data_IF_986046936697
#
_entry.id   IF_986046936697
#
_cell.length_a   1.000
_cell.length_b   1.000
_cell.length_c   1.000
_cell.angle_alpha   90.00
_cell.angle_beta   90.00
_cell.angle_gamma   90.00
#
_symmetry.space_group_name_H-M   'P 1'
#
loop_
_entity.id
_entity.type
_entity.pdbx_description
1 polymer ?
#
# COMPACT_ATOMS: atom_id res chain seq x y z
N UNK A 1 3.73 -13.35 -11.21
CA UNK A 1 4.63 -12.79 -9.88
C UNK A 1 3.87 -12.13 -8.46
N UNK A 2 3.85 -12.69 -7.72
CA UNK A 2 3.74 -11.69 -6.54
C UNK A 2 4.58 -10.72 -5.59
N UNK A 3 3.44 -10.32 -4.76
CA UNK A 3 4.28 -9.30 -3.84
C UNK A 3 4.91 -9.79 -2.71
N UNK A 4 5.62 -9.25 -2.90
CA UNK A 4 6.15 -9.75 -0.76
C UNK A 4 5.95 -8.62 -0.32
N UNK A 5 5.37 -9.09 0.85
CA UNK A 5 5.30 -8.13 2.17
C UNK A 5 6.75 -7.26 2.86
N UNK A 6 6.65 -6.26 2.30
CA UNK A 6 7.76 -5.63 3.30
C UNK A 6 7.21 -4.42 4.67
N UNK A 7 7.98 -4.51 5.54
CA UNK A 7 7.93 -3.87 6.81
C UNK A 7 8.06 -1.86 6.60
N UNK A 8 7.22 -1.50 6.90
CA UNK A 8 8.18 -0.04 7.04
C UNK A 8 8.99 0.31 8.27
N UNK A 9 9.90 0.68 8.12
CA UNK A 9 11.79 0.81 8.99
C UNK A 9 10.89 1.99 10.10
N UNK A 10 10.33 3.01 9.79
CA UNK A 10 10.08 4.13 11.15
C UNK A 10 8.41 4.09 11.05
N UNK A 11 7.60 4.51 12.00
CA UNK A 11 6.37 4.73 12.45
C UNK A 11 5.84 5.33 11.03
N UNK A 12 6.56 6.31 10.14
CA UNK A 12 6.09 7.12 9.51
C UNK A 12 6.12 7.24 7.83
N UNK A 13 7.27 5.57 7.80
CA UNK A 13 7.75 5.56 6.54
C UNK A 13 6.70 3.87 5.68
N UNK A 14 4.98 4.51 5.69
CA UNK A 14 4.39 3.67 5.45
C UNK A 14 4.33 3.51 3.70
N UNK A 15 4.19 4.96 2.95
CA UNK A 15 4.41 5.20 1.76
C UNK A 15 5.66 4.82 0.76
N UNK A 16 7.17 4.82 1.66
CA UNK A 16 7.87 4.64 1.03
C UNK A 16 7.84 2.90 0.75
N UNK A 17 7.23 2.34 2.15
CA UNK A 17 7.52 0.85 1.95
C UNK A 17 5.98 0.22 1.24
N UNK A 18 5.27 0.99 1.14
CA UNK A 18 4.38 0.19 -0.46
C UNK A 18 5.03 0.41 -1.52
N UNK A 19 5.65 1.83 -2.25
CA UNK A 19 6.31 1.94 -3.04
C UNK A 19 7.46 0.65 -3.50
N UNK A 20 8.51 0.35 -2.11
CA UNK A 20 8.78 -0.97 -2.25
C UNK A 20 8.44 -2.26 -2.73
N UNK A 21 7.67 -2.57 -2.30
CA UNK A 21 6.60 -3.52 -2.19
C UNK A 21 6.43 -3.58 -3.83
N UNK A 22 5.34 -2.28 -3.98
CA UNK A 22 5.18 -2.34 -6.19
C UNK A 22 6.30 -2.51 -6.99
N UNK A 23 7.65 -1.72 -6.43
CA UNK A 23 8.77 -1.33 -7.09
C UNK A 23 9.73 -3.00 -7.01
N UNK A 24 9.36 -3.60 -6.04
CA UNK A 24 10.27 -5.31 -6.02
C UNK A 24 12.07 -4.37 -5.33
N UNK A 25 11.60 -3.33 -4.76
CA UNK A 25 13.06 -2.61 -4.51
C UNK A 25 13.26 -3.16 -3.08
N UNK A 26 14.45 -3.03 -1.91
CA UNK A 26 14.53 -2.93 -0.82
C UNK A 26 13.72 -1.95 -0.19
N UNK A 27 12.68 -1.91 0.99
CA UNK A 27 12.32 -0.17 1.62
C UNK A 27 13.42 0.20 1.82
N UNK A 28 14.62 0.13 2.17
CA UNK A 28 15.49 1.00 2.74
C UNK A 28 16.04 1.61 1.82
N UNK A 29 16.32 1.27 0.23
CA UNK A 29 17.06 2.25 -0.95
C UNK A 29 15.53 3.27 -1.01
N UNK A 30 14.26 2.45 -1.20
CA UNK A 30 13.16 3.40 -2.04
C UNK A 30 13.16 4.68 -0.56
N UNK A 31 13.16 4.31 1.11
CA UNK A 31 12.87 5.06 1.71
C UNK A 31 14.19 6.35 1.83
N UNK A 32 15.58 5.63 1.39
CA UNK A 32 16.71 7.10 1.22
C UNK A 32 16.06 7.58 0.43
N UNK A 33 15.70 7.00 -0.75
CA UNK A 33 15.48 7.73 -1.57
C UNK A 33 14.59 9.04 -2.04
N UNK A 34 13.20 8.22 -1.65
CA UNK A 34 12.24 8.56 -1.44
C UNK A 34 11.48 9.53 -0.25
N UNK A 35 11.43 8.76 1.09
CA UNK A 35 11.07 9.27 2.42
C UNK A 35 10.47 10.68 2.70
N UNK A 36 11.91 11.31 2.65
CA UNK A 36 11.64 13.25 2.81
C UNK A 36 11.21 13.61 1.94
N UNK A 37 10.98 13.19 0.65
CA UNK A 37 10.36 13.46 -0.59
C UNK A 37 9.02 13.95 -0.28
N UNK A 38 8.62 12.10 0.19
CA UNK A 38 6.86 12.20 0.56
C UNK A 38 6.46 13.09 1.36
N UNK A 39 7.17 13.14 2.51
CA UNK A 39 7.22 14.15 4.10
C UNK A 39 6.69 14.96 3.99
N UNK A 40 7.94 16.10 2.65
CA UNK A 40 7.57 16.85 2.80
C UNK A 40 6.80 17.48 1.56
N UNK A 41 6.09 17.03 0.66
CA UNK A 41 4.96 16.78 -0.41
C UNK A 41 6.07 17.65 -1.61
N UNK A 42 7.29 17.21 -1.69
CA UNK A 42 8.13 17.37 -3.06
C UNK A 42 7.77 16.24 -4.16
N UNK A 43 7.13 15.40 -3.79
CA UNK A 43 7.14 13.88 -4.62
C UNK A 43 5.71 13.63 -3.73
N UNK A 44 5.20 12.48 -4.65
CA UNK A 44 3.94 11.74 -4.39
C UNK A 44 3.88 10.30 -5.19
N UNK A 45 3.50 9.84 -4.80
CA UNK A 45 2.88 8.06 -5.00
C UNK A 45 3.42 8.45 -7.16
N UNK A 46 2.66 9.02 -7.61
CA UNK A 46 2.84 9.33 -9.00
C UNK A 46 4.49 9.17 -9.45
N UNK A 47 5.29 10.44 -8.80
CA UNK A 47 6.60 10.14 -9.31
C UNK A 47 7.15 9.01 -9.17
N UNK A 48 6.70 8.31 -8.05
CA UNK A 48 8.12 7.17 -7.60
C UNK A 48 7.73 6.41 -8.78
N UNK A 49 6.15 6.05 -9.56
CA UNK A 49 5.62 5.07 -10.05
C UNK A 49 6.27 5.79 -11.61
N UNK A 50 6.02 6.93 -11.96
CA UNK A 50 7.19 7.36 -12.95
C UNK A 50 8.47 6.70 -13.13
N UNK A 51 9.10 7.30 -11.76
CA UNK A 51 10.49 7.06 -11.75
C UNK A 51 11.02 5.62 -12.06
N UNK A 52 10.26 4.28 -11.41
CA UNK A 52 10.39 3.06 -12.02
C UNK A 52 9.68 2.47 -12.91
N UNK A 53 8.93 3.61 -13.81
CA UNK A 53 8.37 3.24 -14.65
C UNK A 53 7.05 1.97 -14.88
N UNK A 54 6.08 2.27 -13.81
CA UNK A 54 5.33 1.52 -13.48
C UNK A 54 4.13 2.35 -13.74
N UNK A 55 3.25 1.57 -14.62
CA UNK A 55 1.94 2.61 -15.59
C UNK A 55 0.80 2.10 -14.08
N UNK A 56 0.24 3.10 -13.84
CA UNK A 56 -0.97 3.26 -12.71
C UNK A 56 -2.17 4.29 -13.49
N UNK A 57 -3.79 4.52 -12.74
CA UNK A 57 -4.01 5.09 -12.94
C UNK A 57 -4.36 5.81 -11.84
N UNK A 58 -4.73 7.12 -11.88
CA UNK A 58 -4.93 7.69 -10.67
C UNK A 58 -6.73 7.10 -9.77
N UNK A 59 -6.51 7.05 -8.27
CA UNK A 59 -8.06 6.96 -8.21
C UNK A 59 -9.25 7.75 -8.48
N UNK A 60 -10.66 7.53 -8.14
CA UNK A 60 -11.39 8.21 -8.18
C UNK A 60 -12.00 8.41 -6.50
N UNK A 61 -11.95 9.49 -6.44
CA UNK A 61 -12.25 10.05 -4.91
C UNK A 61 -13.49 9.25 -4.21
N UNK A 62 -14.31 9.23 -5.03
CA UNK A 62 -16.06 8.94 -4.65
C UNK A 62 -16.28 7.53 -5.46
N UNK A 63 -15.21 6.73 -5.39
CA UNK A 63 -15.74 4.84 -5.84
C UNK A 63 -14.34 4.08 -5.29
N UNK A 64 -14.79 3.33 -3.40
CA UNK A 64 -14.27 2.74 -3.22
C UNK A 64 -14.02 1.27 -3.14
N UNK A 65 -14.71 1.32 -4.80
CA UNK A 65 -15.01 -0.46 -4.98
C UNK A 65 -13.35 -0.44 -5.83
N UNK A 66 -12.68 -2.00 -5.08
CA UNK A 66 -11.65 -2.54 -5.20
C UNK A 66 -12.09 -3.34 -6.80
N UNK A 67 -11.52 -3.82 -7.84
CA UNK A 67 -11.38 -4.41 -8.81
C UNK A 67 -10.55 -5.33 -8.84
N UNK A 68 -10.73 -6.62 -9.53
CA UNK A 68 -10.13 -7.16 -10.07
C UNK A 68 -9.32 -6.98 -10.67
N UNK A 69 -8.09 -7.35 -10.77
CA UNK A 69 -6.81 -7.05 -12.01
C UNK A 69 -5.86 -5.85 -11.74
N UNK A 70 -6.18 -5.55 -10.13
CA UNK A 70 -5.35 -4.27 -9.73
C UNK A 70 -4.64 -4.47 -8.23
N UNK A 71 -3.44 -3.87 -8.38
CA UNK A 71 -3.44 -3.63 -6.82
C UNK A 71 -3.09 -2.15 -6.74
N UNK A 72 -4.02 -1.55 -5.51
CA UNK A 72 -4.18 -0.32 -5.24
C UNK A 72 -3.36 -0.05 -4.09
N UNK A 73 -3.15 1.60 -4.19
CA UNK A 73 -2.49 2.22 -3.30
C UNK A 73 -3.76 2.61 -2.12
N UNK A 74 -3.70 2.51 -0.84
CA UNK A 74 -5.11 3.40 -0.35
C UNK A 74 -4.50 4.02 0.81
N UNK A 75 -5.21 4.68 0.78
CA UNK A 75 -5.19 5.74 2.15
C UNK A 75 -5.93 5.30 2.92
N UNK A 76 -5.79 5.20 4.52
CA UNK A 76 -6.82 4.68 5.24
C UNK A 76 -6.43 5.13 7.06
N UNK A 77 -7.32 5.46 7.61
CA UNK A 77 -7.24 5.60 8.58
C UNK A 77 -5.75 4.79 9.52
N UNK A 78 -4.73 5.90 10.38
CA UNK A 78 -3.68 5.26 11.18
C UNK A 78 -4.60 4.65 12.35
N UNK A 79 -4.19 3.16 12.80
CA UNK A 79 -4.17 2.72 13.60
C UNK A 79 -3.40 3.15 14.63
N UNK A 80 -2.27 3.35 14.57
CA UNK A 80 -1.02 3.41 15.51
C UNK A 80 -0.60 5.02 15.79
N UNK A 81 -1.60 5.77 15.00
CA UNK A 81 -0.96 7.50 14.83
C UNK A 81 -2.14 7.73 15.30
N UNK A 82 -2.71 8.51 16.53
CA UNK A 82 -4.61 9.10 16.98
C UNK A 82 -4.85 10.24 15.73
N UNK A 83 -5.47 10.17 14.78
CA UNK A 83 -6.29 11.22 14.05
C UNK A 83 -5.11 11.52 12.88
N UNK A 84 -3.92 10.26 12.24
CA UNK A 84 -3.05 10.40 11.08
C UNK A 84 -4.01 9.32 10.21
N UNK A 85 -3.08 9.37 9.37
CA UNK A 85 -3.49 8.64 7.95
C UNK A 85 -2.48 7.70 7.54
N UNK A 86 -2.93 6.70 7.12
CA UNK A 86 -1.70 5.34 6.92
C UNK A 86 -2.19 4.72 5.54
N UNK A 87 -0.69 4.34 5.02
CA UNK A 87 -1.03 3.75 3.02
C UNK A 87 -0.61 2.30 3.39
N UNK A 88 -2.02 1.95 2.84
CA UNK A 88 -1.67 0.46 2.40
C UNK A 88 -1.87 0.03 1.50
N UNK A 89 -1.50 -1.19 0.82
CA UNK A 89 -1.83 -2.05 -0.79
C UNK A 89 -3.13 -3.07 -0.94
N UNK A 90 -3.46 -2.77 -1.89
CA UNK A 90 -4.26 -4.08 -1.36
C UNK A 90 -4.62 -4.54 -2.99
N UNK A 91 -4.16 -5.79 -3.58
CA UNK A 91 -3.93 -6.74 -4.42
C UNK A 91 -5.45 -7.52 -4.55
N UNK A 92 -5.70 -7.18 -5.66
CA UNK A 92 -7.08 -8.15 -5.91
C UNK A 92 -6.99 -8.95 -7.24
N UNK A 93 -6.93 -10.27 -7.17
CA UNK A 93 -6.84 -11.16 -7.76
C UNK A 93 -8.06 -11.53 -8.32
N UNK A 94 -8.04 -12.90 -9.21
CA UNK A 94 -9.24 -13.53 -9.95
C UNK A 94 -9.99 -13.60 -8.40
N UNK A 95 -11.62 -13.48 -8.64
CA UNK A 95 -12.91 -13.44 -8.02
C UNK A 95 -12.47 -12.56 -6.37
N UNK A 96 -13.21 -12.95 -5.53
CA UNK A 96 -13.37 -12.10 -4.42
C UNK A 96 -12.30 -11.70 -3.48
N UNK A 97 -11.44 -12.26 -3.78
CA UNK A 97 -9.94 -12.16 -2.89
C UNK A 97 -9.27 -11.09 -2.98
N UNK A 98 -9.44 -10.58 -1.57
CA UNK A 98 -8.34 -9.46 -1.78
C UNK A 98 -7.09 -9.72 -0.45
N UNK A 99 -5.74 -9.45 -0.80
CA UNK A 99 -4.83 -9.49 -0.10
C UNK A 99 -4.60 -7.50 0.61
N UNK A 100 -4.38 -7.78 1.45
CA UNK A 100 -3.92 -6.43 2.42
C UNK A 100 -2.24 -6.59 2.49
N UNK A 101 -1.73 -5.72 1.93
CA UNK A 101 -0.14 -5.79 2.31
C UNK A 101 0.12 -4.45 3.27
N UNK A 102 -0.22 -4.31 4.30
CA UNK A 102 0.05 -3.39 5.46
C UNK A 102 1.72 -3.39 5.75
N UNK A 103 2.35 -2.03 5.79
CA UNK A 103 3.76 -2.10 5.99
C UNK A 103 3.61 -2.00 7.52
N UNK A 104 2.82 -1.29 8.44
CA UNK A 104 2.72 -1.87 10.17
C UNK A 104 2.77 -3.33 10.15
N UNK A 105 2.38 -4.44 9.32
CA UNK A 105 2.32 -5.34 10.43
C UNK A 105 3.78 -5.86 10.13
N UNK A 106 3.99 -6.85 11.52
CA UNK A 106 5.33 -7.27 11.90
C UNK A 106 6.27 -6.05 12.74
N UNK A 107 5.47 -4.95 12.66
CA UNK A 107 6.32 -3.74 14.23
C UNK A 107 5.85 -4.05 15.13
N UNK A 108 6.51 -3.89 16.35
CA UNK A 108 6.53 -4.50 17.91
C UNK A 108 4.95 -3.74 18.24
N UNK A 109 3.80 -3.99 18.63
CA UNK A 109 3.01 -3.56 19.11
C UNK A 109 2.06 -2.72 18.39
N UNK A 110 2.56 -2.64 16.55
CA UNK A 110 1.38 -2.09 15.88
C UNK A 110 0.23 -3.17 15.90
N UNK A 111 -0.73 -2.14 15.31
CA UNK A 111 -2.53 -3.06 14.65
C UNK A 111 -1.75 -2.56 12.97
N UNK A 112 -2.31 -3.24 12.25
CA UNK A 112 -2.38 -3.81 11.21
C UNK A 112 -3.76 -4.15 10.36
N UNK A 113 -4.15 -3.65 9.27
CA UNK A 113 -5.31 -3.82 8.85
C UNK A 113 -5.24 -5.05 7.47
N UNK A 114 -6.10 -6.09 7.67
CA UNK A 114 -6.75 -7.32 6.80
C UNK A 114 -8.05 -6.81 6.45
N UNK A 115 -8.42 -7.58 5.02
CA UNK A 115 -9.43 -7.83 4.74
C UNK A 115 -10.32 -9.01 5.12
N UNK A 116 -11.45 -8.61 5.66
CA UNK A 116 -12.07 -9.59 6.28
C UNK A 116 -12.47 -10.30 7.65
N UNK A 117 -12.63 -11.19 8.32
CA UNK A 117 -12.18 -11.69 9.61
C UNK A 117 -10.98 -11.25 10.10
N UNK A 118 -11.33 -10.77 11.31
CA UNK A 118 -9.56 -10.96 12.35
C UNK A 118 -9.73 -12.03 12.76
N UNK A 119 -8.12 -12.62 12.89
CA UNK A 119 -7.52 -13.76 12.98
C UNK A 119 -6.53 -13.77 14.87
N UNK A 120 -6.35 -12.32 14.81
CA UNK A 120 -5.33 -12.34 15.64
C UNK A 120 -5.55 -10.99 16.33
N UNK A 121 -4.88 -10.60 17.47
CA UNK A 121 -5.67 -9.00 18.05
C UNK A 121 -4.77 -7.86 17.77
N UNK A 122 -4.38 -8.21 17.02
CA UNK A 122 -3.72 -6.97 16.09
C UNK A 122 -4.07 -6.92 14.87
N UNK A 123 -4.80 -7.66 14.42
CA UNK A 123 -5.72 -7.04 13.49
C UNK A 123 -6.77 -6.13 13.03
N UNK A 124 -6.80 -5.33 12.53
CA UNK A 124 -8.45 -4.62 12.19
C UNK A 124 -8.80 -4.86 11.07
N UNK A 125 -9.86 -5.09 10.84
CA UNK A 125 -10.73 -5.29 9.39
C UNK A 125 -10.62 -4.11 8.57
N UNK A 126 -10.59 -4.17 7.21
CA UNK A 126 -10.23 -2.85 6.66
C UNK A 126 -12.09 -2.74 5.97
N UNK A 127 -12.47 -1.15 6.41
CA UNK A 127 -13.67 -0.97 6.38
C UNK A 127 -13.78 0.31 5.32
N UNK A 128 -12.77 0.88 5.39
CA UNK A 128 -13.11 2.27 4.82
C UNK A 128 -11.69 2.70 4.07
N UNK A 129 -11.67 3.50 3.14
CA UNK A 129 -9.86 3.64 2.16
C UNK A 129 -10.74 4.60 1.22
N UNK A 130 -9.99 5.30 0.91
CA UNK A 130 -9.55 6.10 -0.80
C UNK A 130 -8.83 5.50 -1.60
N UNK A 131 -9.01 5.29 -2.50
CA UNK A 131 -7.77 4.95 -3.91
C UNK A 131 -6.96 6.12 -4.53
N UNK A 132 -5.79 6.08 -3.79
CA UNK A 132 -4.56 7.14 -4.28
C UNK A 132 -4.23 6.70 -6.10
N UNK A 133 -3.85 5.26 -5.96
CA UNK A 133 -3.58 4.91 -7.49
C UNK A 133 -3.75 3.61 -7.65
N UNK A 134 -4.39 3.38 -9.12
CA UNK A 134 -4.99 1.76 -8.92
C UNK A 134 -3.44 1.62 -10.24
N UNK A 135 -2.63 0.10 -9.73
CA UNK A 135 -1.88 -0.37 -10.52
C UNK A 135 -2.28 -1.53 -11.70
N UNK A 136 -2.56 -1.50 -13.06
CA UNK A 136 -2.71 -2.68 -13.35
C UNK A 136 -2.18 -3.78 -13.79
N UNK A 137 -2.31 -5.28 -13.03
CA UNK A 137 -1.57 -6.09 -12.93
C UNK A 137 -1.87 -7.43 -14.56
N UNK A 138 -1.56 -6.79 -15.36
CA UNK A 138 -2.44 -7.25 -16.58
C UNK A 138 -1.24 -8.55 -16.97
N UNK A 139 0.18 -8.07 -16.99
CA UNK A 139 1.16 -8.84 -17.10
C UNK A 139 1.87 -9.82 -15.97
N UNK A 140 0.86 -9.81 -15.05
CA UNK A 140 1.54 -10.87 -14.06
C UNK A 140 1.16 -12.51 -14.19
N UNK A 141 -0.41 -12.29 -15.41
CA UNK A 141 -0.83 -13.93 -15.79
C UNK A 141 0.54 -14.53 -16.71
N UNK A 142 1.55 -13.71 -17.34
CA UNK A 142 1.96 -13.87 -18.07
C UNK A 142 3.61 -14.72 -17.60
N UNK A 143 3.72 -14.50 -16.29
CA UNK A 143 4.97 -14.79 -15.64
C UNK A 143 5.11 -16.04 -15.44
#
# INVERSE_FOLDING_TARGET
MGLKHQQQPTHNSCMSACVAMISSQPVTDVAEQWHEKFHSREAWLDDAMDHYRIPYFYGHPKKAELLPGFIYFLTVPSLNIVGGQHQILAAVKEGPLVEILDPAKGRECARYYVYGECQDAEEVELISWSIDLAIPVVEWGDQ
#
